data_IF_853494614747
#
_entry.id   IF_853494614747
#
_cell.length_a   1.000
_cell.length_b   1.000
_cell.length_c   1.000
_cell.angle_alpha   90.00
_cell.angle_beta   90.00
_cell.angle_gamma   90.00
#
_symmetry.space_group_name_H-M   'P 1'
#
loop_
_entity.id
_entity.type
_entity.pdbx_description
1 polymer ?
#
# COMPACT_ATOMS: atom_id res chain seq x y z
N UNK A 1 5.39 -1.16 -2.29
CA UNK A 1 5.26 0.13 -1.75
C UNK A 1 6.61 1.04 -1.63
N UNK A 2 7.62 0.66 -0.97
CA UNK A 2 8.64 1.18 -0.93
C UNK A 2 9.29 2.01 -1.74
N UNK A 3 9.16 1.32 -3.32
CA UNK A 3 9.73 1.85 -4.32
C UNK A 3 8.94 3.37 -4.78
N UNK A 4 7.49 3.15 -4.20
CA UNK A 4 6.90 4.67 -4.39
C UNK A 4 7.27 5.74 -3.55
N UNK A 5 8.21 5.65 -2.52
CA UNK A 5 8.57 6.61 -1.49
C UNK A 5 7.07 6.61 -0.30
N UNK A 6 7.12 5.26 -0.39
CA UNK A 6 6.19 4.59 0.95
C UNK A 6 6.80 4.09 2.01
N UNK A 7 7.28 4.57 3.00
CA UNK A 7 7.73 4.28 4.20
C UNK A 7 7.23 3.48 5.42
N UNK A 8 6.92 2.60 5.73
CA UNK A 8 6.39 2.21 6.99
C UNK A 8 6.60 3.31 8.17
N UNK A 9 4.97 3.17 8.73
CA UNK A 9 5.48 4.42 9.92
C UNK A 9 4.31 3.64 11.42
N UNK A 10 3.78 2.68 10.94
CA UNK A 10 3.58 1.76 12.28
C UNK A 10 2.85 0.50 11.38
N UNK A 11 3.88 -0.70 12.36
CA UNK A 11 3.24 -1.86 11.94
C UNK A 11 2.27 -2.50 13.14
N UNK A 12 1.65 -2.96 12.85
CA UNK A 12 0.41 -3.53 13.93
C UNK A 12 0.82 -5.25 13.61
N UNK A 13 0.42 -6.11 14.31
CA UNK A 13 0.50 -7.66 13.72
C UNK A 13 -0.38 -8.19 12.46
N UNK A 14 -1.67 -7.79 12.83
CA UNK A 14 -2.53 -8.10 11.30
C UNK A 14 -2.30 -6.76 9.80
N UNK A 15 -1.69 -6.14 10.43
CA UNK A 15 -1.38 -4.52 9.24
C UNK A 15 -0.37 -3.51 9.10
N UNK A 16 -0.05 -3.33 8.41
CA UNK A 16 1.34 -2.18 7.93
C UNK A 16 0.90 -0.85 8.08
N UNK A 17 1.29 0.08 8.64
CA UNK A 17 0.49 1.51 8.16
C UNK A 17 1.70 2.12 7.47
N UNK A 18 1.47 2.41 6.18
CA UNK A 18 2.62 3.10 4.96
C UNK A 18 2.37 4.42 4.88
N UNK A 19 3.38 5.52 4.72
CA UNK A 19 3.04 6.66 4.54
C UNK A 19 4.21 7.55 3.46
N UNK A 20 3.58 8.12 2.88
CA UNK A 20 4.17 8.61 1.56
C UNK A 20 4.80 9.83 1.66
N UNK A 21 5.97 10.73 1.14
CA UNK A 21 6.11 11.85 1.62
C UNK A 21 5.56 13.47 1.59
N UNK A 22 3.81 12.78 0.47
CA UNK A 22 3.18 13.83 0.37
C UNK A 22 2.23 13.86 1.53
N UNK A 23 2.40 12.99 2.79
CA UNK A 23 1.36 12.80 3.53
C UNK A 23 0.46 11.67 3.71
N UNK A 24 0.11 11.37 2.26
CA UNK A 24 -0.98 10.20 1.91
C UNK A 24 -0.51 8.79 3.19
N UNK A 25 -0.74 8.34 3.97
CA UNK A 25 -0.89 6.94 4.47
C UNK A 25 -1.88 5.38 4.35
N UNK A 26 -1.77 4.58 3.85
CA UNK A 26 -2.41 3.70 3.48
C UNK A 26 -1.83 2.39 4.52
N UNK A 27 -3.37 1.60 5.17
CA UNK A 27 -2.74 0.29 5.63
C UNK A 27 -2.81 -0.88 4.81
N UNK A 28 -1.86 -1.33 4.88
CA UNK A 28 -1.90 -2.75 4.30
C UNK A 28 -2.12 -3.83 5.23
N UNK A 29 -2.87 -4.92 4.74
CA UNK A 29 -3.08 -6.33 5.27
C UNK A 29 -1.75 -6.90 5.43
N UNK A 30 -1.54 -7.79 6.42
CA UNK A 30 -0.35 -8.87 6.75
C UNK A 30 -0.17 -9.58 5.81
N UNK A 31 -1.55 -10.42 5.97
CA UNK A 31 -2.05 -11.84 5.03
C UNK A 31 -1.91 -12.26 3.64
N UNK A 32 -1.24 -13.17 3.22
CA UNK A 32 -1.39 -13.42 2.29
C UNK A 32 -2.30 -14.96 1.99
N UNK A 33 -2.96 -14.66 0.30
CA UNK A 33 -2.89 -13.69 -0.25
C UNK A 33 -4.17 -12.30 0.04
N UNK A 34 -3.57 -11.41 -0.52
CA UNK A 34 -4.61 -10.38 -0.42
C UNK A 34 -5.58 -10.38 -1.59
N UNK A 35 -7.11 -10.20 -1.10
CA UNK A 35 -7.73 -10.18 -1.92
C UNK A 35 -7.91 -8.80 -3.42
N UNK A 36 -8.28 -9.18 -4.06
CA UNK A 36 -7.98 -8.36 -5.36
C UNK A 36 -9.03 -6.66 -5.33
N UNK A 37 -9.57 -7.34 -4.31
CA UNK A 37 -10.57 -5.95 -3.77
C UNK A 37 -9.97 -4.99 -3.27
N UNK A 38 -9.30 -5.76 -2.20
CA UNK A 38 -7.98 -4.62 -1.09
C UNK A 38 -6.87 -4.55 -1.81
N UNK A 39 -6.83 -4.94 -2.32
CA UNK A 39 -5.53 -4.38 -3.43
C UNK A 39 -5.86 -3.19 -4.38
N UNK A 40 -6.71 -3.12 -4.62
CA UNK A 40 -7.71 -2.60 -5.95
C UNK A 40 -8.19 -1.05 -4.85
N UNK A 41 -8.53 -1.30 -4.09
CA UNK A 41 -8.88 -0.07 -2.62
C UNK A 41 -7.78 0.57 -2.22
N UNK A 42 -6.45 0.02 -1.65
CA UNK A 42 -5.38 0.37 -1.15
C UNK A 42 -4.70 1.52 -2.35
N UNK A 43 -4.88 0.71 -3.96
CA UNK A 43 -4.05 1.72 -4.91
C UNK A 43 -5.13 2.76 -5.24
N UNK A 44 -6.55 2.65 -4.94
CA UNK A 44 -7.33 3.47 -5.33
C UNK A 44 -7.32 4.41 -3.71
N UNK A 45 -6.97 4.39 -3.33
CA UNK A 45 -6.69 5.19 -1.83
C UNK A 45 -5.07 5.74 -1.88
N UNK A 46 -4.64 5.24 -2.42
CA UNK A 46 -3.06 5.77 -2.51
C UNK A 46 -2.94 6.82 -3.40
N UNK A 47 -3.17 6.81 -4.68
CA UNK A 47 -3.69 6.97 -5.49
C UNK A 47 -2.81 6.92 -6.80
N UNK A 48 -2.21 5.54 -6.59
CA UNK A 48 -1.26 4.56 -7.66
C UNK A 48 -2.61 4.05 -8.61
N UNK A 49 -1.73 4.07 -9.55
CA UNK A 49 -2.62 3.69 -11.03
C UNK A 49 -1.74 2.03 -10.53
N UNK A 50 -2.86 1.11 -11.18
CA UNK A 50 -2.40 -0.42 -11.25
C UNK A 50 -1.22 -0.72 -12.36
N UNK A 51 -1.12 0.20 -13.45
CA UNK A 51 -0.08 -0.05 -14.30
C UNK A 51 1.42 0.36 -13.50
N UNK A 52 1.50 1.41 -12.77
CA UNK A 52 2.63 1.86 -12.39
C UNK A 52 2.95 1.12 -10.70
N UNK A 53 1.61 0.18 -10.01
CA UNK A 53 2.08 -0.96 -8.86
C UNK A 53 2.42 -2.17 -9.99
N UNK A 54 2.27 -2.07 -10.93
CA UNK A 54 2.42 -3.20 -11.75
C UNK A 54 3.95 -3.49 -12.30
N UNK A 55 4.59 -1.99 -12.36
CA UNK A 55 6.06 -1.73 -12.91
C UNK A 55 6.77 -1.76 -12.06
N UNK A 56 6.11 -1.78 -10.54
CA UNK A 56 7.34 -1.63 -8.96
C UNK A 56 6.90 -3.13 -8.65
N UNK A 57 6.50 -3.97 -8.96
CA UNK A 57 6.42 -5.74 -8.50
C UNK A 57 7.50 -6.04 -8.89
#
# INVERSE_FOLDING_TARGET
>A
MSRFGFYPVRERESHIILKNSDGFAVSIPRYDPLPEGTVRAILEESGISREEFLKHL
#
